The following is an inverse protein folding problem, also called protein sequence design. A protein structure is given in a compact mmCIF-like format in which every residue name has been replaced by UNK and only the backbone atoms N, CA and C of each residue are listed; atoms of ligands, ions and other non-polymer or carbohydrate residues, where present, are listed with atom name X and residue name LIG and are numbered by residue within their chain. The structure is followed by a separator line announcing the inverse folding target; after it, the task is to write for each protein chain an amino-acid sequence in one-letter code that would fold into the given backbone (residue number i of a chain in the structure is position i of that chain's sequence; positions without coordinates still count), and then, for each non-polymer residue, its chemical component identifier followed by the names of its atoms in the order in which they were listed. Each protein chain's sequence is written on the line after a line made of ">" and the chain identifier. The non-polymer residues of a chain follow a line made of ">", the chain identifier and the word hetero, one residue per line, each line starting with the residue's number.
data_IF_187500954147
#
_entry.id   IF_187500954147
#
_cell.length_a   1.000
_cell.length_b   1.000
_cell.length_c   1.000
_cell.angle_alpha   90.00
_cell.angle_beta   90.00
_cell.angle_gamma   90.00
#
_symmetry.space_group_name_H-M   'P 1'
#
loop_
_entity.id
_entity.type
_entity.pdbx_description
1 polymer ?
#
# COMPACT_ATOMS: atom_id res chain seq x y z
N UNK A 1 -3.93 0.45 -10.78
CA UNK A 1 -3.87 1.90 -10.12
C UNK A 1 -2.11 2.52 -9.75
N UNK A 2 -2.01 3.47 -9.22
CA UNK A 2 -0.52 3.75 -9.26
C UNK A 2 -0.39 3.72 -7.81
N UNK A 3 0.79 3.10 -7.02
CA UNK A 3 1.20 2.57 -5.56
C UNK A 3 2.15 3.42 -5.36
N UNK A 4 2.10 4.61 -4.56
CA UNK A 4 2.94 5.80 -3.99
C UNK A 4 3.06 5.94 -2.74
N UNK A 5 4.26 5.33 -1.67
CA UNK A 5 4.31 5.65 -0.12
C UNK A 5 4.93 6.92 0.14
N UNK A 6 4.23 7.75 0.95
CA UNK A 6 4.40 8.59 1.44
C UNK A 6 5.29 8.85 2.94
N UNK A 7 6.64 8.82 3.31
CA UNK A 7 7.89 9.63 2.37
C UNK A 7 8.36 8.22 1.36
N UNK A 8 9.19 8.37 0.03
CA UNK A 8 9.65 9.67 -0.42
C UNK A 8 8.55 10.27 -1.25
N UNK A 9 7.23 9.73 -1.67
CA UNK A 9 6.76 10.09 -2.61
C UNK A 9 6.82 9.89 -3.91
N UNK A 10 7.77 9.43 -4.61
CA UNK A 10 7.83 8.37 -5.89
C UNK A 10 7.02 7.04 -6.33
N UNK A 11 6.32 6.68 -7.26
CA UNK A 11 6.19 5.47 -7.74
C UNK A 11 6.93 3.84 -6.88
N UNK A 12 6.19 3.14 -6.18
CA UNK A 12 6.33 1.90 -5.56
C UNK A 12 6.54 0.84 -6.53
N UNK A 13 5.26 1.20 -7.32
CA UNK A 13 4.55 0.24 -8.74
C UNK A 13 3.52 0.90 -9.32
N UNK A 14 4.34 0.59 -10.61
CA UNK A 14 3.50 1.07 -11.67
C UNK A 14 2.64 0.16 -12.55
N UNK A 15 0.88 0.55 -12.96
CA UNK A 15 0.30 -0.37 -13.64
C UNK A 15 1.06 -1.20 -14.51
N UNK A 16 0.39 -2.58 -14.58
CA UNK A 16 0.98 -3.87 -15.38
C UNK A 16 2.43 -4.29 -14.61
N UNK A 17 2.99 -3.93 -13.36
CA UNK A 17 4.09 -4.41 -12.48
C UNK A 17 3.25 -5.61 -12.01
N UNK A 18 4.06 -6.43 -11.24
CA UNK A 18 3.45 -7.48 -10.74
C UNK A 18 4.22 -7.08 -8.92
N UNK A 19 3.52 -7.68 -7.57
CA UNK A 19 3.94 -7.81 -6.74
C UNK A 19 4.60 -8.32 -6.33
N UNK A 20 5.94 -8.33 -5.30
CA UNK A 20 6.98 -9.25 -4.84
C UNK A 20 6.73 -9.58 -3.97
N UNK A 21 7.39 -10.44 -2.89
CA UNK A 21 7.96 -10.68 -1.49
C UNK A 21 8.02 -9.12 -1.35
N UNK A 22 9.20 -8.47 -1.20
CA UNK A 22 9.67 -7.06 -0.64
C UNK A 22 8.64 -6.22 -0.81
N UNK A 23 7.77 -5.50 -1.81
CA UNK A 23 6.79 -4.66 -1.94
C UNK A 23 5.86 -5.15 -0.99
N UNK A 24 5.07 -6.54 -1.01
CA UNK A 24 4.28 -6.70 -0.19
C UNK A 24 4.61 -6.57 1.59
N UNK A 25 5.92 -6.82 1.87
CA UNK A 25 7.06 -6.79 3.35
C UNK A 25 6.66 -5.32 3.42
N UNK A 26 6.93 -4.15 2.70
CA UNK A 26 6.64 -2.96 2.77
C UNK A 26 5.79 -2.49 2.73
N UNK A 27 4.42 -2.76 2.48
CA UNK A 27 2.92 -2.64 2.73
C UNK A 27 2.45 -3.02 3.82
N UNK A 28 2.71 -4.06 4.18
CA UNK A 28 2.03 -4.88 5.49
C UNK A 28 2.96 -3.75 6.54
N UNK A 29 4.29 -3.74 6.59
CA UNK A 29 4.79 -3.09 7.27
C UNK A 29 4.16 -1.09 8.09
N UNK A 30 3.79 -0.63 6.56
CA UNK A 30 3.02 0.68 6.36
C UNK A 30 1.85 0.32 7.38
N UNK A 31 0.91 -0.59 7.33
CA UNK A 31 0.11 -0.94 7.65
C UNK A 31 0.03 -1.12 9.38
N UNK A 32 1.16 -1.93 9.30
CA UNK A 32 1.60 -2.03 10.99
C UNK A 32 1.54 -1.00 11.90
N UNK A 33 2.39 -0.13 11.39
CA UNK A 33 2.98 1.13 11.50
C UNK A 33 2.39 2.39 11.70
N UNK A 34 1.10 2.28 11.02
CA UNK A 34 -0.20 3.20 10.96
C UNK A 34 -1.08 2.53 11.96
N UNK A 35 -1.14 1.78 12.40
CA UNK A 35 -1.96 1.08 13.48
C UNK A 35 -1.19 1.09 14.76
N UNK A 36 0.09 1.15 14.72
CA UNK A 36 0.88 1.33 16.14
C UNK A 36 0.73 2.88 16.65
N UNK A 37 0.45 4.01 15.44
CA UNK A 37 1.20 5.57 15.69
C UNK A 37 0.46 6.34 15.55
N UNK A 38 -1.38 6.15 16.20
CA UNK A 38 -2.26 7.13 15.46
C UNK A 38 -1.56 8.74 15.41
N UNK A 39 -1.63 9.25 14.58
CA UNK A 39 -1.40 10.48 14.06
C UNK A 39 -0.27 10.96 13.03
N UNK A 40 0.56 9.93 13.53
CA UNK A 40 1.82 9.71 12.92
C UNK A 40 1.35 8.83 11.18
N UNK A 41 0.48 9.20 10.62
CA UNK A 41 0.62 7.92 9.82
C UNK A 41 0.96 7.92 8.25
N UNK A 42 1.75 6.96 7.81
CA UNK A 42 1.95 7.40 6.23
C UNK A 42 0.94 6.83 5.51
N UNK A 43 0.96 8.01 4.32
CA UNK A 43 -0.21 7.72 3.39
C UNK A 43 1.18 7.09 2.17
N UNK A 44 -0.45 6.51 1.71
CA UNK A 44 0.27 5.46 0.64
C UNK A 44 -1.18 5.90 -0.04
N UNK A 45 -0.73 6.12 -1.65
CA UNK A 45 -1.79 6.36 -2.26
C UNK A 45 -1.81 4.79 -3.55
N UNK A 46 -2.73 4.41 -3.31
CA UNK A 46 -3.36 3.28 -4.45
C UNK A 46 -3.67 2.19 -3.12
N UNK A 47 -3.62 2.12 -2.23
CA UNK A 47 -3.88 1.69 -0.96
C UNK A 47 -5.16 2.09 -0.26
N UNK A 48 -5.88 1.24 0.07
CA UNK A 48 -7.50 1.47 0.28
C UNK A 48 -7.79 0.90 1.23
N UNK A 49 -8.24 1.78 2.51
CA UNK A 49 -8.91 1.40 3.52
C UNK A 49 -10.24 1.15 3.63
N UNK A 50 -10.74 -0.15 3.47
CA UNK A 50 -11.72 -0.88 3.68
C UNK A 50 -12.53 -0.42 4.94
N UNK A 51 -13.90 -0.02 5.22
CA UNK A 51 -14.73 0.17 6.52
C UNK A 51 -14.78 -1.27 7.59
N UNK A 52 -14.35 -2.07 7.28
CA UNK A 52 -13.68 -3.70 8.06
C UNK A 52 -12.51 -3.06 8.61
N UNK A 53 -11.56 -2.40 8.04
CA UNK A 53 -10.05 -2.07 8.40
C UNK A 53 -9.48 -2.74 7.70
N UNK A 54 -9.96 -3.87 6.62
CA UNK A 54 -8.59 -4.18 5.95
C UNK A 54 -8.17 -3.20 4.82
N UNK A 55 -6.73 -3.28 4.26
CA UNK A 55 -6.37 -2.93 3.42
C UNK A 55 -6.06 -3.69 1.72
N UNK A 56 -6.61 -3.08 0.98
CA UNK A 56 -6.39 -3.28 -0.33
C UNK A 56 -6.02 -2.38 -1.62
N UNK A 57 -5.64 -3.40 -2.70
CA UNK A 57 -5.22 -2.68 -3.68
C UNK A 57 -5.59 -3.18 -5.09
N UNK A 58 -5.90 -2.39 -5.98
CA UNK A 58 -7.12 -2.60 -6.86
C UNK A 58 -5.75 -3.34 -8.13
N UNK A 59 -6.25 -4.38 -8.19
CA UNK A 59 -5.13 -5.51 -9.39
C UNK A 59 -6.03 -6.00 -10.20
N UNK A 60 -5.53 -6.17 -11.47
CA UNK A 60 -5.97 -7.07 -12.66
C UNK A 60 -6.61 -8.35 -12.14
N UNK A 61 -7.61 -8.85 -12.90
CA UNK A 61 -8.09 -10.19 -12.25
C UNK A 61 -6.67 -11.15 -13.51
N UNK A 62 -7.08 -12.25 -12.13
CA UNK A 62 -6.07 -13.49 -13.07
C UNK A 62 -6.89 -14.32 -14.07
N UNK A 63 -6.43 -14.38 -15.09
CA UNK A 63 -6.94 -15.06 -16.44
C UNK A 63 -7.06 -16.46 -15.52
#
# INVERSE_FOLDING_TARGET
>A
MLVTPYPPGIPLLIPGERFNATIVRYLRFARDFNAAFPGFETAIHGLVKGEDGRYCVDCVRAE
#
